data_IF_101546711117
#
_entry.id   IF_101546711117
#
_cell.length_a   1.000
_cell.length_b   1.000
_cell.length_c   1.000
_cell.angle_alpha   90.00
_cell.angle_beta   90.00
_cell.angle_gamma   90.00
#
_symmetry.space_group_name_H-M   'P 1'
#
loop_
_entity.id
_entity.type
_entity.pdbx_description
1 polymer ?
#
# COMPACT_ATOMS: atom_id res chain seq x y z
N UNK A 1 20.22 -15.65 -11.56
CA UNK A 1 19.69 -15.29 -10.39
C UNK A 1 18.16 -15.65 -10.42
N UNK A 2 17.09 -16.80 -9.98
CA UNK A 2 15.92 -17.00 -10.22
C UNK A 2 15.33 -15.57 -9.21
N UNK A 3 14.80 -14.70 -9.32
CA UNK A 3 14.00 -13.78 -8.47
C UNK A 3 13.11 -13.69 -8.18
N UNK A 4 12.83 -15.53 -7.65
CA UNK A 4 11.00 -15.94 -7.08
C UNK A 4 11.31 -15.07 -6.06
N UNK A 5 10.49 -13.68 -5.91
CA UNK A 5 9.68 -13.03 -4.92
C UNK A 5 8.92 -13.80 -4.52
N UNK A 6 8.72 -14.02 -2.91
CA UNK A 6 7.63 -15.07 -2.24
C UNK A 6 6.32 -14.06 -2.41
N UNK A 7 5.04 -14.21 -2.67
CA UNK A 7 3.99 -13.56 -2.06
C UNK A 7 4.10 -12.83 -0.73
N UNK A 8 4.61 -13.27 0.32
CA UNK A 8 5.09 -12.51 1.31
C UNK A 8 5.68 -10.88 1.45
N UNK A 9 7.48 -11.55 1.09
CA UNK A 9 7.74 -10.29 0.48
C UNK A 9 7.37 -9.73 -0.46
N UNK A 10 6.30 -9.54 -1.06
CA UNK A 10 5.61 -8.85 -2.08
C UNK A 10 4.82 -7.85 -0.94
N UNK A 11 4.11 -8.55 -0.01
CA UNK A 11 2.87 -7.82 0.85
C UNK A 11 3.99 -7.21 1.61
N UNK A 12 5.47 -7.40 2.23
CA UNK A 12 5.77 -6.64 2.78
C UNK A 12 6.62 -5.35 2.13
N UNK A 13 6.86 -5.27 1.07
CA UNK A 13 6.89 -4.05 -0.25
C UNK A 13 6.25 -3.74 -0.24
N UNK A 14 4.77 -3.69 -0.40
CA UNK A 14 3.28 -3.20 -1.04
C UNK A 14 3.50 -2.38 0.81
N UNK A 15 3.51 -3.00 1.72
CA UNK A 15 2.85 -2.49 2.92
C UNK A 15 3.92 -1.22 3.34
N UNK A 16 5.19 -1.23 3.12
CA UNK A 16 6.07 -0.25 3.14
C UNK A 16 6.21 0.57 2.03
N UNK A 17 5.69 0.25 0.57
CA UNK A 17 5.33 1.34 0.06
C UNK A 17 4.37 2.07 0.29
N UNK A 18 2.83 1.77 0.68
CA UNK A 18 1.87 2.20 1.31
C UNK A 18 1.90 2.96 2.78
N UNK A 19 3.05 2.87 2.95
CA UNK A 19 3.32 3.48 4.59
C UNK A 19 4.25 4.89 4.23
N UNK A 20 5.35 4.90 3.07
CA UNK A 20 5.69 5.91 2.30
C UNK A 20 4.72 7.07 1.95
N UNK A 21 3.71 6.59 1.22
CA UNK A 21 2.95 7.48 0.45
C UNK A 21 2.02 7.77 1.39
N UNK A 22 1.49 7.28 2.58
CA UNK A 22 0.74 8.15 3.98
C UNK A 22 2.35 9.16 4.82
N UNK A 23 1.94 10.26 4.12
CA UNK A 23 2.12 11.91 5.10
C UNK A 23 1.46 12.62 4.89
N UNK A 24 1.69 13.35 5.93
CA UNK A 24 0.70 14.52 6.01
C UNK A 24 0.67 15.95 4.79
N UNK A 25 -0.46 15.92 4.74
CA UNK A 25 -0.45 16.96 3.36
C UNK A 25 -1.58 18.14 3.69
N UNK A 26 -1.27 18.72 3.46
CA UNK A 26 -2.52 20.17 3.63
C UNK A 26 -3.44 20.43 2.07
N UNK A 27 -4.46 20.20 2.86
CA UNK A 27 -5.50 20.13 1.67
C UNK A 27 -6.41 21.73 1.77
N UNK A 28 -6.43 22.37 0.51
CA UNK A 28 -6.78 23.26 0.68
C UNK A 28 -8.60 23.18 0.42
N UNK A 29 -9.43 21.95 -0.29
CA UNK A 29 -10.59 21.77 -0.40
C UNK A 29 -11.24 21.64 1.05
N UNK A 30 -10.13 21.17 2.26
CA UNK A 30 -10.47 20.58 3.16
C UNK A 30 -9.86 21.90 4.31
N UNK A 31 -9.17 22.78 4.09
CA UNK A 31 -8.60 23.62 4.53
C UNK A 31 -7.69 23.00 6.81
N UNK A 32 -7.01 21.75 5.74
CA UNK A 32 -6.55 21.32 6.99
C UNK A 32 -5.80 20.17 6.29
N UNK A 33 -4.81 19.77 7.62
CA UNK A 33 -3.65 18.44 7.18
C UNK A 33 -4.52 17.28 7.24
N UNK A 34 -4.63 16.57 5.70
CA UNK A 34 -5.00 15.44 5.50
C UNK A 34 -3.84 14.60 5.42
N UNK A 35 -4.12 13.04 5.38
CA UNK A 35 -3.22 11.98 4.56
C UNK A 35 -3.30 12.38 3.00
N UNK A 36 -1.69 12.39 2.34
CA UNK A 36 -1.39 12.40 1.18
C UNK A 36 -2.71 11.07 0.24
N UNK A 37 -2.78 10.51 0.97
CA UNK A 37 -3.84 9.53 0.47
C UNK A 37 -5.70 9.73 0.00
N UNK A 38 -5.94 10.93 0.87
CA UNK A 38 -7.01 11.73 1.15
C UNK A 38 -7.89 11.39 1.95
N UNK A 39 -7.45 10.54 3.16
CA UNK A 39 -7.99 10.16 4.69
C UNK A 39 -7.67 11.14 5.26
N UNK A 40 -8.32 10.97 6.18
CA UNK A 40 -8.09 12.26 7.47
C UNK A 40 -7.19 11.59 8.36
N UNK A 41 -6.25 12.06 9.07
CA UNK A 41 -5.29 11.82 10.00
C UNK A 41 -5.77 11.70 11.50
N UNK A 42 -5.82 9.90 11.92
CA UNK A 42 -4.81 9.22 11.87
C UNK A 42 -5.58 8.13 10.69
N UNK A 43 -4.54 8.00 9.56
CA UNK A 43 -4.71 7.52 8.37
C UNK A 43 -5.60 5.73 8.74
N UNK A 44 -6.85 5.92 8.60
CA UNK A 44 -7.70 4.55 8.12
C UNK A 44 -7.52 4.19 7.06
N UNK A 45 -7.21 4.39 6.06
CA UNK A 45 -7.27 4.58 4.57
C UNK A 45 -6.77 2.61 4.22
N UNK A 46 -8.10 2.02 3.80
CA UNK A 46 -7.20 0.80 3.40
C UNK A 46 -6.94 0.68 2.00
N UNK A 47 -6.32 0.17 1.91
CA UNK A 47 -5.29 0.25 0.39
C UNK A 47 -5.46 -1.37 -0.62
N UNK A 48 -6.29 -1.31 -1.18
CA UNK A 48 -6.27 -2.53 -2.01
C UNK A 48 -5.18 -3.15 -2.41
N UNK A 49 -4.32 -4.01 -2.39
CA UNK A 49 -3.20 -4.85 -3.19
C UNK A 49 -3.98 -5.24 -4.55
N UNK A 50 -3.42 -4.90 -5.63
CA UNK A 50 -3.28 -5.03 -6.68
C UNK A 50 -3.47 -6.84 -7.06
N UNK A 51 -2.71 -7.66 -6.76
CA UNK A 51 -2.08 -8.64 -7.16
C UNK A 51 -2.61 -9.43 -5.65
N UNK A 52 -3.38 -10.31 -5.97
CA UNK A 52 -3.98 -11.53 -4.71
C UNK A 52 -3.29 -12.59 -4.77
N UNK A 53 -3.47 -12.92 -3.39
CA UNK A 53 -2.20 -14.62 -3.41
C UNK A 53 -3.23 -15.63 -4.53
N UNK A 54 -3.73 -15.36 -5.17
CA UNK A 54 -4.42 -16.69 -5.87
C UNK A 54 -3.73 -16.06 -7.28
N UNK A 55 -3.57 -15.13 -7.51
CA UNK A 55 -2.73 -14.98 -8.90
C UNK A 55 -1.65 -15.17 -8.74
N UNK A 56 -0.77 -15.43 -7.78
CA UNK A 56 0.42 -15.32 -7.40
C UNK A 56 1.27 -16.65 -8.32
N UNK A 57 2.36 -15.97 -9.00
CA UNK A 57 3.06 -17.28 -10.13
C UNK A 57 4.05 -17.67 -9.32
N UNK A 58 3.47 -19.35 -8.45
CA UNK A 58 4.01 -20.22 -8.07
C UNK A 58 3.59 -20.69 -6.96
N UNK A 59 2.05 -20.51 -6.75
CA UNK A 59 1.05 -21.46 -5.83
C UNK A 59 0.32 -22.14 -6.49
N UNK A 60 0.69 -22.12 -7.84
CA UNK A 60 0.04 -23.93 -8.70
C UNK A 60 0.92 -24.48 -8.53
N UNK A 61 1.28 -25.48 -7.60
CA UNK A 61 1.56 -27.05 -7.87
C UNK A 61 0.42 -27.98 -7.36
#
# INVERSE_FOLDING_TARGET
>A
MPTHVTYDEYLTAVALTLRRRHRPAWSVDRKRIVCRCGSELPCSGRHRVPINRGHWPGEGR
#
